data_IF_704333732933
#
_entry.id   IF_704333732933
#
_cell.length_a   1.000
_cell.length_b   1.000
_cell.length_c   1.000
_cell.angle_alpha   90.00
_cell.angle_beta   90.00
_cell.angle_gamma   90.00
#
_symmetry.space_group_name_H-M   'P 1'
#
loop_
_entity.id
_entity.type
_entity.pdbx_description
1 polymer ?
#
# COMPACT_ATOMS: atom_id res chain seq x y z
N UNK A 1 -57.06 36.88 24.28
CA UNK A 1 -56.71 35.55 24.27
C UNK A 1 -55.36 35.93 22.41
N UNK A 2 -54.64 35.67 22.71
CA UNK A 2 -52.81 35.58 21.51
C UNK A 2 -52.16 35.99 22.42
N UNK A 3 -51.69 34.38 22.33
CA UNK A 3 -49.99 34.01 23.13
C UNK A 3 -49.37 34.18 21.98
N UNK A 4 -47.94 35.37 21.89
CA UNK A 4 -46.95 35.02 21.11
C UNK A 4 -45.36 34.90 21.92
N UNK A 5 -45.34 34.05 22.08
CA UNK A 5 -43.81 33.48 22.47
C UNK A 5 -42.73 34.02 21.34
N UNK A 6 -42.03 34.80 22.25
CA UNK A 6 -40.50 35.18 21.62
C UNK A 6 -39.82 33.97 21.90
N UNK A 7 -39.36 33.63 21.06
CA UNK A 7 -37.68 32.73 20.83
C UNK A 7 -37.15 33.07 21.60
N UNK A 8 -36.07 32.56 22.40
CA UNK A 8 -35.02 32.65 22.78
C UNK A 8 -33.78 32.17 21.50
N UNK A 9 -33.08 33.27 21.25
CA UNK A 9 -31.73 32.39 20.27
C UNK A 9 -30.97 32.75 21.23
N UNK A 10 -30.54 31.46 21.32
CA UNK A 10 -28.74 31.14 22.25
C UNK A 10 -27.84 31.27 21.11
N UNK A 11 -27.21 31.62 20.24
CA UNK A 11 -25.97 31.88 19.73
C UNK A 11 -24.81 31.10 20.55
N UNK A 12 -24.64 29.66 20.55
CA UNK A 12 -23.30 29.68 21.19
C UNK A 12 -22.36 29.48 20.00
N UNK A 13 -21.47 30.61 20.40
CA UNK A 13 -20.61 30.56 18.82
C UNK A 13 -19.28 29.72 19.88
N UNK A 14 -19.20 28.11 20.09
CA UNK A 14 -18.73 27.09 20.18
C UNK A 14 -17.46 27.57 18.97
N UNK A 15 -16.53 28.19 19.62
CA UNK A 15 -14.68 28.53 18.97
C UNK A 15 -14.47 27.09 18.58
N UNK A 16 -14.80 26.66 17.47
CA UNK A 16 -14.17 25.59 16.77
C UNK A 16 -12.26 26.02 16.46
N UNK A 17 -11.49 25.92 17.62
CA UNK A 17 -10.26 26.09 17.27
C UNK A 17 -9.68 25.16 16.01
N UNK A 18 -9.35 25.70 15.54
CA UNK A 18 -8.73 25.56 14.43
C UNK A 18 -7.72 24.90 15.19
N UNK A 19 -7.24 23.30 14.76
CA UNK A 19 -6.61 22.18 15.43
C UNK A 19 -5.37 22.86 14.64
N UNK A 20 -4.40 23.23 15.49
CA UNK A 20 -2.29 23.79 15.30
C UNK A 20 -2.09 22.74 13.62
N UNK A 21 -2.01 23.06 12.74
CA UNK A 21 -1.40 21.79 11.80
C UNK A 21 -0.34 21.26 12.41
N UNK A 22 -0.56 19.81 12.61
CA UNK A 22 0.98 19.46 13.61
C UNK A 22 2.34 19.51 12.63
N UNK A 23 3.47 20.36 13.38
CA UNK A 23 3.94 20.36 12.00
C UNK A 23 4.77 18.97 12.20
N UNK A 24 4.46 17.84 10.88
CA UNK A 24 5.47 16.78 10.81
C UNK A 24 6.98 17.40 11.22
N UNK A 25 7.76 16.92 12.14
CA UNK A 25 8.68 17.39 12.63
C UNK A 25 9.86 15.98 12.48
N UNK A 26 9.32 14.93 11.97
CA UNK A 26 9.67 13.45 11.70
C UNK A 26 9.19 12.78 10.01
N UNK A 27 9.49 13.48 9.00
CA UNK A 27 9.32 12.62 7.71
C UNK A 27 10.07 10.86 7.32
N UNK A 28 9.10 10.10 7.99
CA UNK A 28 9.75 8.78 6.98
C UNK A 28 10.09 9.12 5.44
N UNK A 29 11.30 8.88 5.05
CA UNK A 29 11.63 8.73 3.53
C UNK A 29 11.28 7.41 3.29
N UNK A 30 10.20 7.22 2.18
CA UNK A 30 10.07 6.06 1.47
C UNK A 30 11.09 5.88 0.13
N UNK A 31 11.77 4.71 -0.04
CA UNK A 31 13.03 5.03 -0.60
C UNK A 31 12.65 3.74 -1.46
N UNK A 32 13.06 3.56 -2.84
CA UNK A 32 13.18 2.71 -3.78
C UNK A 32 13.60 1.65 -3.14
N UNK A 33 13.18 0.32 -3.79
CA UNK A 33 13.65 -0.96 -2.82
C UNK A 33 15.03 -1.64 -2.96
N UNK A 34 15.57 -1.44 -4.53
CA UNK A 34 17.08 -1.31 -4.47
C UNK A 34 17.52 -0.43 -4.13
N UNK A 35 17.24 0.39 -3.73
CA UNK A 35 18.01 1.67 -2.98
C UNK A 35 18.42 1.39 -1.43
N UNK A 36 17.80 0.84 -0.94
CA UNK A 36 17.83 0.06 0.57
C UNK A 36 19.02 -0.35 0.87
N UNK A 37 19.96 0.12 1.82
CA UNK A 37 20.78 -0.55 2.98
C UNK A 37 20.39 -2.07 3.32
N UNK A 38 21.46 -2.63 3.54
CA UNK A 38 21.12 -4.16 3.84
C UNK A 38 20.09 -4.25 5.54
N UNK A 39 20.38 -3.23 6.02
CA UNK A 39 19.89 -3.04 7.25
C UNK A 39 18.85 -2.29 7.61
N UNK A 40 18.28 -1.55 6.31
CA UNK A 40 17.25 -0.76 5.93
C UNK A 40 16.15 -1.97 5.46
N UNK A 41 16.78 -3.02 4.84
CA UNK A 41 16.05 -4.34 4.11
C UNK A 41 15.94 -4.93 5.10
N UNK A 42 16.97 -5.49 6.32
CA UNK A 42 16.53 -6.58 7.03
C UNK A 42 15.50 -5.93 8.11
N UNK A 43 15.28 -4.39 8.59
CA UNK A 43 14.36 -4.11 9.16
C UNK A 43 12.65 -4.48 8.48
N UNK A 44 12.86 -4.34 6.67
CA UNK A 44 11.58 -4.11 6.23
C UNK A 44 10.78 -5.86 6.70
N UNK A 45 11.96 -6.54 6.24
CA UNK A 45 12.02 -8.16 6.24
C UNK A 45 10.97 -8.54 7.41
N UNK A 46 11.69 -7.85 8.99
CA UNK A 46 11.04 -8.14 10.43
C UNK A 46 10.27 -7.51 10.48
N UNK A 47 9.89 -6.45 9.97
CA UNK A 47 8.45 -5.79 10.16
C UNK A 47 7.36 -6.43 9.73
N UNK A 48 7.16 -6.67 8.36
CA UNK A 48 6.66 -7.65 7.40
C UNK A 48 6.00 -8.90 7.78
N UNK A 49 7.06 -9.93 8.40
CA UNK A 49 7.30 -11.02 9.27
C UNK A 49 6.49 -10.58 10.17
N UNK A 50 6.56 -9.83 11.03
CA UNK A 50 5.87 -9.48 12.34
C UNK A 50 4.44 -8.93 12.30
N UNK A 51 4.16 -7.99 10.79
CA UNK A 51 2.97 -7.78 10.80
C UNK A 51 2.12 -9.49 10.13
N UNK A 52 2.95 -10.51 9.62
CA UNK A 52 1.57 -11.01 9.09
C UNK A 52 1.86 -12.10 10.45
N UNK A 53 2.70 -12.73 11.20
CA UNK A 53 2.61 -13.48 12.17
C UNK A 53 1.40 -13.15 12.85
N UNK A 54 1.07 -11.72 13.32
CA UNK A 54 0.44 -10.83 13.81
C UNK A 54 -1.11 -10.78 13.20
N UNK A 55 -1.33 -10.90 12.38
CA UNK A 55 -2.91 -11.01 11.47
C UNK A 55 -3.11 -9.68 10.57
N UNK A 56 -1.82 -8.54 11.07
CA UNK A 56 -2.20 -7.49 10.22
C UNK A 56 -2.27 -7.70 8.51
N UNK A 57 -1.63 -8.10 7.91
CA UNK A 57 -1.43 -8.63 6.67
C UNK A 57 -2.65 -8.63 6.13
N UNK A 58 -3.46 -10.16 6.83
CA UNK A 58 -5.22 -10.73 7.09
C UNK A 58 -5.61 -8.98 7.30
N UNK A 59 -5.58 -8.25 8.03
CA UNK A 59 -6.45 -7.33 8.24
C UNK A 59 -6.55 -6.57 6.99
N UNK A 60 -5.58 -6.02 6.52
CA UNK A 60 -5.55 -5.28 5.86
C UNK A 60 -5.80 -5.75 4.30
N UNK A 61 -5.37 -7.22 3.96
CA UNK A 61 -6.26 -7.44 3.24
C UNK A 61 -7.95 -7.71 3.13
N UNK A 62 -8.42 -7.94 4.31
CA UNK A 62 -9.67 -7.87 4.81
C UNK A 62 -10.49 -6.67 4.43
N UNK A 63 -9.79 -5.30 5.07
CA UNK A 63 -10.18 -4.00 4.74
C UNK A 63 -10.65 -3.72 3.12
N UNK A 64 -9.30 -4.04 2.50
CA UNK A 64 -9.38 -3.65 0.72
C UNK A 64 -10.15 -4.54 0.36
N UNK A 65 -10.85 -5.91 0.56
CA UNK A 65 -11.14 -6.82 -0.42
C UNK A 65 -12.85 -6.00 0.27
N UNK A 66 -13.13 -5.26 1.39
CA UNK A 66 -14.17 -5.33 1.90
C UNK A 66 -15.02 -3.76 1.25
N UNK A 67 -13.74 -3.06 0.99
CA UNK A 67 -13.98 -1.67 0.29
C UNK A 67 -13.62 -1.27 -1.18
N UNK A 68 -13.92 -2.64 -1.79
CA UNK A 68 -12.91 -2.70 -3.01
C UNK A 68 -13.83 -2.32 -3.97
N UNK A 69 -15.46 -2.75 -3.83
CA UNK A 69 -15.95 -1.52 -4.97
C UNK A 69 -16.54 0.25 -4.75
N UNK A 70 -15.73 0.51 -3.28
CA UNK A 70 -15.71 1.95 -3.44
C UNK A 70 -14.59 2.77 -3.54
N UNK A 71 -13.56 1.91 -3.08
CA UNK A 71 -12.17 2.36 -3.23
C UNK A 71 -11.33 2.36 -4.66
N UNK A 72 -12.09 1.37 -5.51
CA UNK A 72 -11.27 1.53 -7.16
C UNK A 72 -12.52 2.23 -8.33
N UNK A 73 -11.90 2.24 -9.62
CA UNK A 73 -12.39 3.28 -10.47
C UNK A 73 -13.92 4.54 -10.10
N UNK A 74 -13.08 5.32 -9.06
CA UNK A 74 -13.51 6.25 -8.84
C UNK A 74 -12.71 7.26 -7.85
N UNK A 75 -12.77 8.19 -7.40
CA UNK A 75 -11.65 9.76 -6.78
C UNK A 75 -11.25 9.58 -5.81
N UNK A 76 -12.01 8.52 -5.28
CA UNK A 76 -11.55 7.90 -3.69
C UNK A 76 -10.10 6.75 -3.73
N UNK A 77 -9.44 6.59 -5.29
CA UNK A 77 -8.72 5.38 -5.53
C UNK A 77 -7.09 5.84 -4.88
N UNK A 78 -6.97 7.17 -5.07
CA UNK A 78 -5.58 8.21 -4.94
C UNK A 78 -5.96 8.50 -3.42
N UNK A 79 -6.14 8.94 -2.57
CA UNK A 79 -6.53 9.33 -1.37
C UNK A 79 -6.91 8.15 -0.36
N UNK A 80 -7.75 7.36 -0.98
CA UNK A 80 -7.82 6.21 -0.14
C UNK A 80 -6.65 5.39 0.12
N UNK A 81 -5.94 4.82 -1.01
CA UNK A 81 -4.88 3.84 -1.16
C UNK A 81 -3.62 4.90 -0.64
N UNK A 82 -3.34 6.00 -0.87
CA UNK A 82 -2.43 7.06 0.40
C UNK A 82 -2.60 6.39 1.88
N UNK A 83 -3.70 6.74 2.36
CA UNK A 83 -3.95 6.57 3.72
C UNK A 83 -4.25 4.93 4.46
N UNK A 84 -4.04 4.44 3.38
CA UNK A 84 -4.31 3.08 3.70
C UNK A 84 -2.85 2.49 3.50
N UNK A 85 -2.07 3.34 2.84
CA UNK A 85 -0.62 2.92 2.74
C UNK A 85 0.12 4.00 3.93
N UNK A 86 -0.55 4.79 4.92
CA UNK A 86 0.18 5.64 5.68
C UNK A 86 -0.22 4.36 6.76
N UNK A 87 -1.73 4.10 7.32
CA UNK A 87 -1.66 3.33 7.77
C UNK A 87 -0.98 1.94 8.53
N UNK A 88 -1.01 1.05 6.76
CA UNK A 88 0.18 -0.05 7.01
C UNK A 88 1.45 0.30 7.15
N UNK A 89 2.22 1.22 7.22
CA UNK A 89 3.36 1.96 7.65
C UNK A 89 3.24 2.01 9.23
N UNK A 90 2.45 3.06 9.53
CA UNK A 90 2.01 3.58 10.98
C UNK A 90 2.20 2.25 12.06
N UNK A 91 1.25 0.70 11.21
CA UNK A 91 1.27 -0.47 12.23
C UNK A 91 2.91 -0.66 11.77
N UNK A 92 3.49 -0.84 11.01
CA UNK A 92 4.55 -1.48 11.15
C UNK A 92 6.04 -1.04 11.87
N UNK A 93 5.15 0.62 12.36
CA UNK A 93 6.07 1.55 13.48
C UNK A 93 5.85 0.71 14.54
N UNK A 94 5.10 0.33 15.04
CA UNK A 94 4.79 -0.21 15.84
C UNK A 94 5.80 -1.48 16.10
N UNK A 95 6.27 -1.76 15.21
CA UNK A 95 7.13 -2.73 15.27
C UNK A 95 9.14 -2.61 15.38
N UNK A 96 8.60 -1.81 14.43
CA UNK A 96 10.07 -0.53 14.18
C UNK A 96 9.77 0.48 14.19
N UNK A 97 9.88 1.79 15.01
CA UNK A 97 9.91 3.26 14.82
C UNK A 97 10.42 4.01 13.43
N UNK A 98 11.51 3.22 13.28
CA UNK A 98 12.43 3.27 11.90
C UNK A 98 11.65 2.87 10.51
N UNK A 99 10.83 2.14 10.70
CA UNK A 99 10.68 1.84 9.28
C UNK A 99 9.29 2.81 8.65
N UNK A 100 9.81 3.06 7.51
CA UNK A 100 9.12 3.67 6.28
C UNK A 100 9.09 2.48 5.07
N UNK A 101 7.95 2.08 4.83
CA UNK A 101 7.44 1.20 3.48
C UNK A 101 8.54 1.89 2.19
N UNK A 102 8.87 0.49 1.63
CA UNK A 102 9.70 0.65 0.29
C UNK A 102 8.58 0.71 -0.57
N UNK A 103 8.99 1.69 -2.10
CA UNK A 103 8.58 1.58 -3.17
C UNK A 103 9.15 1.19 -4.28
N UNK A 104 8.57 0.00 -5.23
CA UNK A 104 9.39 -0.49 -6.43
C UNK A 104 8.92 0.54 -7.35
N UNK A 105 9.92 0.99 -7.71
CA UNK A 105 9.65 1.57 -9.33
C UNK A 105 9.81 0.89 -10.52
N UNK A 106 8.70 -0.04 -11.04
CA UNK A 106 8.39 -0.75 -11.80
C UNK A 106 8.61 -0.01 -13.23
N UNK A 107 8.59 1.03 -13.42
CA UNK A 107 9.00 2.00 -14.94
C UNK A 107 10.38 1.37 -15.40
N UNK A 108 11.08 1.57 -14.63
CA UNK A 108 12.65 0.75 -14.63
C UNK A 108 12.49 -0.60 -14.91
N UNK A 109 11.52 -1.55 -14.88
CA UNK A 109 11.32 -2.82 -15.13
C UNK A 109 10.55 -2.69 -16.39
N UNK A 110 9.67 -2.25 -16.63
CA UNK A 110 8.45 -2.17 -17.41
C UNK A 110 8.47 -3.33 -18.80
N UNK A 111 9.82 -3.18 -19.20
CA UNK A 111 9.85 -3.68 -20.71
C UNK A 111 9.76 -5.48 -20.22
N UNK A 112 10.55 -5.84 -19.28
CA UNK A 112 10.89 -7.31 -18.50
C UNK A 112 10.75 -6.89 -16.97
N UNK A 113 9.56 -6.94 -16.44
CA UNK A 113 9.30 -7.51 -15.33
C UNK A 113 9.46 -8.45 -14.08
N UNK A 114 9.96 -9.48 -15.15
CA UNK A 114 9.82 -10.88 -14.41
C UNK A 114 11.56 -10.52 -14.14
N UNK A 115 12.34 -10.17 -15.09
CA UNK A 115 13.94 -9.86 -15.12
C UNK A 115 14.21 -8.97 -13.76
N UNK A 116 13.13 -8.17 -12.92
CA UNK A 116 13.79 -7.49 -11.88
C UNK A 116 14.05 -8.00 -10.82
N UNK A 117 15.38 -8.02 -10.46
CA UNK A 117 15.68 -8.35 -9.18
C UNK A 117 14.51 -8.56 -7.83
N UNK A 118 13.66 -7.35 -7.62
CA UNK A 118 12.49 -7.30 -6.87
C UNK A 118 11.73 -8.80 -7.08
N UNK A 119 11.22 -9.13 -7.74
CA UNK A 119 11.03 -10.57 -8.19
C UNK A 119 12.02 -11.10 -8.21
N UNK A 120 12.69 -11.79 -6.97
CA UNK A 120 13.52 -12.48 -6.78
C UNK A 120 13.97 -13.06 -5.33
N UNK A 121 14.55 -13.99 -5.38
CA UNK A 121 14.83 -14.38 -3.79
C UNK A 121 15.90 -13.14 -3.00
N UNK A 122 16.13 -12.32 -3.88
CA UNK A 122 16.91 -10.78 -2.72
C UNK A 122 15.88 -10.19 -2.08
N UNK A 123 14.43 -9.94 -2.73
CA UNK A 123 13.44 -8.97 -2.16
C UNK A 123 12.06 -10.21 -1.97
N UNK A 124 11.52 -9.67 -2.55
CA UNK A 124 9.80 -10.20 -2.51
C UNK A 124 9.74 -11.52 -2.78
N UNK A 125 10.49 -12.21 -3.88
CA UNK A 125 10.52 -13.53 -3.89
C UNK A 125 9.86 -13.83 -5.60
N UNK A 126 10.40 -14.72 -6.36
CA UNK A 126 10.34 -15.41 -7.51
C UNK A 126 8.61 -15.76 -8.13
N UNK A 127 8.56 -15.90 -9.55
CA UNK A 127 7.61 -16.68 -9.47
C UNK A 127 7.08 -18.29 -8.52
N UNK A 128 5.90 -18.65 -8.79
CA UNK A 128 5.66 -19.96 -7.92
C UNK A 128 6.62 -20.83 -8.29
N UNK A 129 6.30 -21.89 -7.62
CA UNK A 129 6.78 -23.38 -8.28
C UNK A 129 5.76 -24.34 -8.01
N UNK A 130 5.80 -25.58 -9.15
CA UNK A 130 5.28 -26.78 -8.21
C UNK A 130 3.75 -26.51 -8.65
N UNK A 131 2.56 -27.16 -8.96
CA UNK A 131 1.51 -27.76 -8.59
C UNK A 131 0.44 -26.66 -7.77
N UNK A 132 0.99 -26.36 -6.41
CA UNK A 132 0.58 -25.28 -5.92
C UNK A 132 1.07 -24.00 -5.90
N UNK A 133 1.31 -23.68 -6.79
CA UNK A 133 1.90 -22.12 -7.10
C UNK A 133 2.74 -20.98 -6.56
N UNK A 134 2.86 -21.85 -5.63
CA UNK A 134 3.83 -21.40 -3.90
C UNK A 134 4.93 -20.53 -4.35
N UNK A 135 5.28 -19.28 -4.36
CA UNK A 135 6.66 -18.91 -4.15
C UNK A 135 7.71 -19.31 -2.84
N UNK A 136 8.59 -19.38 -3.32
CA UNK A 136 9.27 -20.64 -2.40
C UNK A 136 10.87 -19.70 -2.10
N UNK A 137 11.26 -18.78 -2.60
CA UNK A 137 11.88 -17.56 -1.90
C UNK A 137 11.54 -16.31 -1.65
N UNK A 138 12.68 -15.51 -1.24
CA UNK A 138 12.76 -14.04 -0.93
C UNK A 138 11.46 -13.61 0.47
N UNK A 139 11.38 -12.21 0.82
CA UNK A 139 10.55 -12.65 1.74
C UNK A 139 9.01 -13.20 2.30
N UNK A 140 8.41 -13.39 0.91
CA UNK A 140 7.32 -13.82 0.57
C UNK A 140 7.28 -16.01 0.48
N UNK A 141 8.33 -15.96 0.94
CA UNK A 141 8.57 -17.44 0.14
C UNK A 141 8.19 -18.36 1.40
N UNK A 142 8.10 -17.87 2.54
CA UNK A 142 8.20 -18.33 3.75
C UNK A 142 6.55 -18.21 4.37
N UNK A 143 5.93 -17.01 3.71
CA UNK A 143 4.70 -16.78 4.67
C UNK A 143 3.39 -17.33 4.34
N UNK A 144 2.89 -17.54 5.18
CA UNK A 144 1.56 -18.30 5.57
C UNK A 144 0.28 -17.17 5.68
N UNK A 145 -0.48 -16.86 4.34
CA UNK A 145 -1.21 -15.86 4.68
C UNK A 145 -3.01 -16.87 5.13
N UNK A 146 -3.48 -16.15 5.99
CA UNK A 146 -4.65 -16.98 6.35
C UNK A 146 -5.84 -16.26 6.07
N UNK A 147 -5.83 -15.10 5.33
CA UNK A 147 -6.96 -14.51 4.72
C UNK A 147 -7.37 -14.50 3.16
N UNK A 148 -8.02 -15.45 2.89
CA UNK A 148 -9.62 -15.58 3.27
C UNK A 148 -9.86 -17.48 3.95
N UNK A 149 -8.81 -17.76 3.17
CA UNK A 149 -8.24 -18.80 3.93
C UNK A 149 -6.98 -19.14 4.00
N UNK A 150 -6.49 -20.16 4.52
CA UNK A 150 -4.69 -20.57 4.92
C UNK A 150 -4.10 -20.73 3.94
N UNK A 151 -3.38 -20.66 3.14
CA UNK A 151 -2.21 -20.60 2.49
C UNK A 151 -0.92 -19.95 1.94
N UNK A 152 -0.07 -20.40 0.84
CA UNK A 152 1.16 -19.94 0.76
C UNK A 152 0.75 -18.62 -0.20
N UNK A 153 2.06 -17.96 -0.03
CA UNK A 153 1.29 -16.44 -1.18
C UNK A 153 1.77 -17.28 -2.71
N UNK A 154 0.70 -17.53 -3.30
CA UNK A 154 0.52 -18.27 -4.70
C UNK A 154 0.89 -16.78 -5.91
N UNK A 155 2.20 -17.17 -6.70
CA UNK A 155 2.47 -15.87 -7.90
C UNK A 155 2.73 -17.39 -9.24
N UNK A 156 1.76 -16.68 -10.37
CA UNK A 156 1.63 -17.20 -11.73
C UNK A 156 2.40 -15.95 -12.47
N UNK A 157 2.85 -16.32 -13.03
CA UNK A 157 3.22 -14.70 -14.20
C UNK A 157 2.34 -15.04 -15.37
N UNK A 158 1.97 -14.33 -16.15
CA UNK A 158 0.55 -14.45 -16.97
C UNK A 158 1.34 -14.80 -18.69
N UNK A 159 2.85 -15.08 -18.32
CA UNK A 159 3.12 -15.80 -19.94
C UNK A 159 4.37 -16.96 -19.29
N UNK A 160 3.92 -17.93 -18.07
CA UNK A 160 4.81 -18.37 -18.06
C UNK A 160 5.78 -18.37 -17.02
N UNK A 161 7.35 -17.99 -17.47
CA UNK A 161 8.19 -17.62 -16.60
C UNK A 161 8.73 -16.16 -16.96
N UNK A 162 7.73 -15.65 -17.51
CA UNK A 162 7.62 -14.23 -17.60
C UNK A 162 6.65 -13.59 -17.88
N UNK A 163 6.49 -12.06 -17.45
CA UNK A 163 5.34 -11.02 -17.44
C UNK A 163 5.26 -10.56 -18.41
N UNK A 164 4.16 -10.22 -19.03
CA UNK A 164 3.88 -9.25 -20.17
C UNK A 164 4.52 -8.06 -19.78
N UNK A 165 4.98 -6.89 -21.07
CA UNK A 165 5.40 -5.63 -19.98
C UNK A 165 4.49 -4.88 -19.42
N UNK A 166 4.79 -3.95 -18.40
CA UNK A 166 4.01 -3.35 -17.85
C UNK A 166 4.18 -2.34 -18.80
N UNK A 167 3.29 -0.77 -18.53
CA UNK A 167 3.13 0.45 -19.23
C UNK A 167 4.47 1.22 -19.22
N UNK A 168 4.66 1.90 -20.35
CA UNK A 168 6.31 1.90 -20.57
C UNK A 168 6.09 3.62 -19.90
N UNK A 169 7.42 3.78 -19.52
CA UNK A 169 7.72 5.45 -19.30
C UNK A 169 6.58 6.70 -20.08
N UNK A 170 6.52 6.43 -21.01
CA UNK A 170 5.79 6.98 -22.24
C UNK A 170 4.50 7.38 -22.06
N UNK A 171 4.36 6.06 -21.74
CA UNK A 171 2.76 5.50 -21.70
C UNK A 171 1.90 6.49 -20.50
N UNK A 172 3.28 6.41 -19.26
CA UNK A 172 2.42 7.02 -18.13
C UNK A 172 2.94 8.46 -18.22
N UNK A 173 3.69 9.07 -18.74
CA UNK A 173 3.77 10.32 -18.64
C UNK A 173 2.99 11.03 -19.85
N UNK A 174 2.27 10.42 -21.13
CA UNK A 174 1.24 10.82 -21.89
C UNK A 174 0.53 10.97 -20.96
N UNK A 175 -0.12 9.87 -20.07
CA UNK A 175 -1.35 9.59 -19.21
C UNK A 175 -1.22 11.05 -18.26
N UNK A 176 -0.59 11.23 -17.46
CA UNK A 176 -0.12 12.34 -16.62
C UNK A 176 0.10 14.18 -16.99
N UNK A 177 0.58 13.95 -18.12
CA UNK A 177 0.05 15.14 -19.11
C UNK A 177 -1.25 15.45 -19.90
N UNK A 178 -2.43 14.45 -19.65
CA UNK A 178 -3.40 14.68 -20.41
C UNK A 178 -4.62 14.75 -19.20
N UNK A 179 -4.57 13.92 -17.88
CA UNK A 179 -5.14 13.38 -17.26
C UNK A 179 -5.46 15.25 -16.59
N UNK A 180 -6.87 16.18 -16.12
CA UNK A 180 -7.01 16.76 -15.76
C UNK A 180 -7.86 16.48 -14.30
N UNK A 181 -7.68 15.58 -14.20
CA UNK A 181 -8.37 14.85 -12.29
C UNK A 181 -8.30 13.95 -12.28
N UNK A 182 -8.03 13.72 -10.95
CA UNK A 182 -7.59 12.32 -10.62
C UNK A 182 -8.82 11.24 -10.31
N UNK A 183 -9.96 11.37 -11.03
CA UNK A 183 -10.34 10.35 -11.65
C UNK A 183 -10.30 10.12 -13.25
N UNK A 184 -8.96 10.61 -13.76
CA UNK A 184 -8.71 10.06 -15.02
C UNK A 184 -7.25 9.31 -14.99
N UNK A 185 -6.79 9.77 -13.95
CA UNK A 185 -5.49 8.65 -13.72
C UNK A 185 -6.16 7.34 -13.19
#
# INVERSE_FOLDING_TARGET
>A
MKITSAFVAIAALAGMGVDAQSTCTTNAVRKEIRSLTSAEWTRTQTVMNSMNERGWIQWFAYIHTAYFNVIHNCEFFFPFHRRFLQEFENTGRRFDSNFALPYWDEVRDYANPAASTVLSSRFVGSNGVGSDHCVRDGLQGSATLTYPNSHCLRREYNNGNSINPFYSPEYIRSLLSRSTTMAQL
#
